data_IF_263661252219
#
_entry.id   IF_263661252219
#
_cell.length_a   1.000
_cell.length_b   1.000
_cell.length_c   1.000
_cell.angle_alpha   90.00
_cell.angle_beta   90.00
_cell.angle_gamma   90.00
#
_symmetry.space_group_name_H-M   'P 1'
#
loop_
_entity.id
_entity.type
_entity.pdbx_description
1 polymer ?
#
# COMPACT_ATOMS: atom_id res chain seq x y z
N UNK A 1 9.01 1.41 -2.17
CA UNK A 1 8.45 2.02 -1.14
C UNK A 1 8.44 0.62 -0.11
N UNK A 2 9.09 0.49 1.17
CA UNK A 2 9.50 -0.26 2.06
C UNK A 2 7.91 -0.16 2.79
N UNK A 3 8.00 -1.64 3.63
CA UNK A 3 6.24 -1.84 4.80
C UNK A 3 6.55 0.04 6.10
N UNK A 4 7.87 0.54 6.39
CA UNK A 4 8.13 1.36 6.89
C UNK A 4 7.80 2.75 6.60
N UNK A 5 8.21 2.90 4.99
CA UNK A 5 7.75 3.91 4.33
C UNK A 5 6.23 3.89 4.06
N UNK A 6 5.34 3.05 3.69
CA UNK A 6 4.00 3.02 4.16
C UNK A 6 3.66 3.23 5.52
N UNK A 7 4.06 2.91 6.57
CA UNK A 7 3.70 2.98 7.87
C UNK A 7 3.87 4.92 7.78
N UNK A 8 4.88 5.05 7.90
CA UNK A 8 5.07 6.33 8.16
C UNK A 8 4.22 7.47 7.17
N UNK A 9 3.91 7.19 5.73
CA UNK A 9 2.75 7.96 4.76
C UNK A 9 1.11 7.61 5.51
N UNK A 10 0.94 6.84 6.24
CA UNK A 10 0.03 6.45 6.72
C UNK A 10 0.06 7.19 7.99
N UNK A 11 0.84 7.00 8.39
CA UNK A 11 0.74 8.37 10.13
C UNK A 11 0.97 9.48 9.87
N UNK A 12 1.49 10.00 8.44
CA UNK A 12 1.57 10.90 8.20
C UNK A 12 0.23 11.61 7.56
N UNK A 13 -0.90 10.83 6.98
CA UNK A 13 -1.75 11.55 6.83
C UNK A 13 -3.25 11.29 7.58
N UNK A 14 -2.96 10.26 8.09
CA UNK A 14 -3.78 10.18 9.59
C UNK A 14 -3.61 11.95 10.66
N UNK A 15 -2.15 11.46 10.66
CA UNK A 15 -1.91 13.07 11.77
C UNK A 15 -2.13 13.98 10.96
N UNK A 16 -2.34 14.64 9.90
CA UNK A 16 -3.14 15.65 9.00
C UNK A 16 -4.45 15.68 9.28
N UNK A 17 -4.90 14.62 8.77
CA UNK A 17 -6.45 14.48 8.87
C UNK A 17 -7.13 14.53 10.21
N UNK A 18 -6.54 14.66 11.28
CA UNK A 18 -6.28 14.51 13.05
C UNK A 18 -6.82 15.88 13.39
N UNK A 19 -5.58 16.46 12.63
CA UNK A 19 -4.86 17.99 12.95
C UNK A 19 -5.83 18.84 12.45
N UNK A 20 -6.02 18.80 11.34
CA UNK A 20 -7.05 19.75 10.43
C UNK A 20 -8.16 19.57 11.03
N UNK A 21 -9.10 18.95 11.72
CA UNK A 21 -10.03 19.18 12.68
C UNK A 21 -9.87 20.41 13.62
N UNK A 22 -11.15 21.31 14.08
CA UNK A 22 -10.98 22.15 14.72
C UNK A 22 -11.42 21.91 16.20
N UNK A 23 -11.87 20.64 16.24
CA UNK A 23 -12.18 19.70 17.50
C UNK A 23 -11.12 18.71 18.09
N UNK A 24 -10.20 18.32 17.74
CA UNK A 24 -9.36 18.03 17.81
C UNK A 24 -8.66 16.67 19.25
N UNK A 25 -8.70 18.04 19.77
CA UNK A 25 -8.82 17.98 21.28
C UNK A 25 -10.02 17.00 22.16
N UNK A 26 -11.21 16.91 21.19
CA UNK A 26 -12.20 16.44 22.55
C UNK A 26 -12.82 15.45 21.40
N UNK A 27 -12.06 14.36 21.01
CA UNK A 27 -12.75 13.85 20.22
C UNK A 27 -13.42 12.53 20.89
N UNK A 28 -14.88 12.21 20.48
CA UNK A 28 -15.46 11.58 21.13
C UNK A 28 -15.22 10.07 21.05
N UNK A 29 -15.37 9.12 21.75
CA UNK A 29 -15.47 7.76 21.36
C UNK A 29 -15.36 7.16 19.79
N UNK A 30 -16.23 7.37 19.64
CA UNK A 30 -17.08 6.75 17.71
C UNK A 30 -15.89 7.65 16.89
N UNK A 31 -15.26 8.77 17.33
CA UNK A 31 -14.48 9.38 16.44
C UNK A 31 -12.86 8.59 15.94
N UNK A 32 -12.75 8.57 17.56
CA UNK A 32 -11.21 7.78 17.19
C UNK A 32 -11.62 6.64 17.02
N UNK A 33 -12.76 5.67 17.44
CA UNK A 33 -12.80 4.15 16.60
C UNK A 33 -12.93 4.60 15.02
N UNK A 34 -13.74 5.34 14.87
CA UNK A 34 -13.74 5.28 12.83
C UNK A 34 -12.60 6.14 12.18
N UNK A 35 -11.87 6.68 12.78
CA UNK A 35 -10.12 7.11 12.76
C UNK A 35 -9.38 5.97 12.57
N UNK A 36 -9.63 5.47 13.78
CA UNK A 36 -9.21 3.86 13.77
C UNK A 36 -9.15 2.56 12.63
N UNK A 37 -10.59 2.90 12.66
CA UNK A 37 -11.19 1.98 10.92
C UNK A 37 -10.89 2.50 9.62
N UNK A 38 -10.69 3.86 9.44
CA UNK A 38 -10.18 4.49 7.95
C UNK A 38 -8.71 4.45 8.48
N UNK A 39 -7.70 4.51 9.43
CA UNK A 39 -6.42 3.88 9.00
C UNK A 39 -5.84 2.68 9.09
N UNK A 40 -6.93 1.59 9.00
CA UNK A 40 -6.68 0.33 8.47
C UNK A 40 -7.19 -0.11 7.49
N UNK A 41 -8.17 0.47 6.99
CA UNK A 41 -8.51 0.13 5.43
C UNK A 41 -7.64 1.22 4.59
N UNK A 42 -6.90 2.10 4.94
CA UNK A 42 -6.02 2.57 4.32
C UNK A 42 -4.90 1.64 4.31
N UNK A 43 -4.24 1.11 5.27
CA UNK A 43 -2.92 0.38 5.36
C UNK A 43 -3.40 -0.91 4.31
N UNK A 44 -4.77 -1.60 4.90
CA UNK A 44 -4.97 -2.74 3.79
C UNK A 44 -5.27 -2.44 2.07
N UNK A 45 -5.25 -1.35 2.00
CA UNK A 45 -5.21 -0.93 0.19
C UNK A 45 -3.64 -1.06 -0.18
N UNK A 46 -3.22 -0.07 0.42
CA UNK A 46 -1.40 0.08 0.02
C UNK A 46 -1.02 -1.19 0.25
N UNK A 47 -1.35 -2.21 1.39
CA UNK A 47 -0.59 -3.41 1.23
C UNK A 47 -0.71 -4.30 0.61
N UNK A 48 -2.71 -4.47 -0.19
CA UNK A 48 -2.74 -4.88 -1.46
C UNK A 48 -1.85 -5.12 -2.92
N UNK A 49 -2.16 -3.62 -2.92
CA UNK A 49 -1.62 -2.65 -4.20
C UNK A 49 0.09 -3.17 -4.52
N UNK A 50 0.69 -3.45 -3.02
CA UNK A 50 2.28 -3.86 -3.17
C UNK A 50 2.06 -4.96 -3.68
N UNK A 51 1.20 -5.58 -2.97
CA UNK A 51 1.08 -7.67 -3.18
C UNK A 51 0.97 -7.24 -4.71
N UNK A 52 0.07 -7.03 -5.47
CA UNK A 52 -0.64 -7.11 -6.69
C UNK A 52 0.89 -6.69 -7.40
N UNK A 53 1.75 -5.79 -7.32
CA UNK A 53 2.64 -4.75 -7.86
C UNK A 53 3.97 -5.86 -8.33
N UNK A 54 4.13 -7.03 -6.86
CA UNK A 54 4.99 -7.76 -7.03
C UNK A 54 4.76 -8.71 -7.69
N UNK A 55 3.56 -9.52 -7.55
CA UNK A 55 2.64 -10.84 -8.50
C UNK A 55 2.77 -10.17 -10.07
N UNK A 56 2.37 -8.78 -10.52
CA UNK A 56 2.86 -8.55 -11.81
C UNK A 56 4.33 -8.70 -12.59
N UNK A 57 5.67 -8.05 -11.45
CA UNK A 57 7.02 -8.26 -11.53
C UNK A 57 7.08 -9.50 -12.00
N UNK A 58 6.57 -10.54 -11.06
CA UNK A 58 6.86 -11.81 -11.04
C UNK A 58 6.47 -12.74 -12.16
N UNK A 59 5.30 -11.96 -12.57
CA UNK A 59 4.41 -12.40 -14.49
C UNK A 59 5.57 -12.10 -15.31
N UNK A 60 5.63 -10.77 -15.50
CA UNK A 60 6.99 -10.40 -16.25
C UNK A 60 8.27 -10.95 -16.99
N UNK A 61 9.14 -11.50 -15.80
CA UNK A 61 10.18 -11.69 -15.58
C UNK A 61 9.96 -13.33 -16.34
N UNK A 62 8.74 -14.01 -15.47
CA UNK A 62 8.56 -14.91 -16.45
C UNK A 62 8.03 -14.92 -17.90
N UNK A 63 7.63 -14.03 -18.23
CA UNK A 63 7.12 -13.99 -19.60
C UNK A 63 8.74 -13.61 -20.54
N UNK A 64 9.13 -12.83 -20.08
CA UNK A 64 10.64 -12.60 -20.91
C UNK A 64 11.48 -13.37 -20.62
N UNK A 65 11.67 -14.23 -19.64
CA UNK A 65 12.70 -15.40 -19.67
C UNK A 65 12.12 -16.39 -21.11
N UNK A 66 10.82 -17.01 -21.13
CA UNK A 66 9.86 -17.68 -21.68
C UNK A 66 10.26 -17.34 -23.23
N UNK A 67 10.28 -16.08 -23.17
CA UNK A 67 9.77 -15.19 -24.74
C UNK A 67 11.75 -15.00 -25.34
N UNK A 68 12.65 -15.60 -24.44
CA UNK A 68 14.17 -15.48 -24.20
C UNK A 68 14.66 -16.96 -25.10
N UNK A 69 14.13 -17.95 -24.24
CA UNK A 69 14.18 -19.25 -24.57
C UNK A 69 13.56 -19.97 -26.10
N UNK A 70 12.76 -18.95 -26.73
CA UNK A 70 12.07 -19.41 -28.37
C UNK A 70 13.33 -19.13 -28.74
N UNK A 71 14.38 -18.34 -28.75
CA UNK A 71 15.36 -17.50 -29.74
C UNK A 71 16.68 -18.11 -29.95
N UNK A 72 16.96 -19.32 -29.27
CA UNK A 72 18.03 -20.27 -29.07
C UNK A 72 18.09 -21.35 -29.42
N UNK A 73 17.20 -21.87 -30.23
CA UNK A 73 17.34 -23.15 -31.06
C UNK A 73 17.89 -22.95 -32.17
N UNK A 74 19.25 -23.63 -32.58
CA UNK A 74 19.89 -23.99 -33.61
C UNK A 74 19.37 -24.80 -34.63
N UNK A 75 19.01 -24.76 -36.05
CA UNK A 75 18.69 -25.01 -37.12
C UNK A 75 19.66 -26.11 -37.45
#
# INVERSE_FOLDING_TARGET
>A
MTPDEIVTDINARNREALYGRADYHHLTHEEVLALMDAAAMQGFRMGSNLALSMVKGALLVQLTRAAGMERDTPV
#
